data_IF_175204018611
#
_entry.id   IF_175204018611
#
_cell.length_a   1.000
_cell.length_b   1.000
_cell.length_c   1.000
_cell.angle_alpha   90.00
_cell.angle_beta   90.00
_cell.angle_gamma   90.00
#
_symmetry.space_group_name_H-M   'P 1'
#
loop_
_entity.id
_entity.type
_entity.pdbx_description
1 polymer ?
#
# COMPACT_ATOMS: atom_id res chain seq x y z
N UNK A 1 -28.48 1.77 -37.87
CA UNK A 1 -27.49 2.15 -37.16
C UNK A 1 -26.28 1.49 -36.86
N UNK A 2 -25.19 1.79 -36.89
CA UNK A 2 -23.74 0.87 -37.08
C UNK A 2 -23.48 0.21 -36.03
N UNK A 3 -23.07 -0.73 -36.01
CA UNK A 3 -22.56 -2.03 -34.88
C UNK A 3 -21.58 -0.92 -33.91
N UNK A 4 -20.55 0.23 -34.60
CA UNK A 4 -19.24 0.90 -34.08
C UNK A 4 -20.22 1.90 -33.71
N UNK A 5 -21.43 2.48 -33.95
CA UNK A 5 -21.91 3.62 -33.35
C UNK A 5 -22.90 2.79 -31.88
N UNK A 6 -22.69 1.78 -31.82
CA UNK A 6 -23.37 1.28 -30.58
C UNK A 6 -22.02 1.20 -29.64
N UNK A 7 -21.21 0.36 -29.99
CA UNK A 7 -19.66 0.10 -29.02
C UNK A 7 -19.50 1.33 -28.54
N UNK A 8 -19.37 2.56 -29.56
CA UNK A 8 -18.49 4.08 -28.80
C UNK A 8 -19.93 4.68 -27.86
N UNK A 9 -20.99 4.34 -27.71
CA UNK A 9 -21.83 4.74 -27.12
C UNK A 9 -21.70 3.86 -25.83
N UNK A 10 -21.70 2.81 -26.16
CA UNK A 10 -21.50 2.18 -25.05
C UNK A 10 -20.03 2.32 -23.88
N UNK A 11 -19.27 2.36 -24.76
CA UNK A 11 -17.75 3.00 -24.06
C UNK A 11 -17.91 4.46 -23.07
N UNK A 12 -19.02 5.37 -24.07
CA UNK A 12 -19.30 6.29 -23.57
C UNK A 12 -19.77 6.59 -22.18
N UNK A 13 -20.70 5.62 -22.09
CA UNK A 13 -21.68 5.09 -20.91
C UNK A 13 -21.35 4.66 -19.10
N UNK A 14 -20.20 3.56 -20.10
CA UNK A 14 -19.11 3.28 -19.08
C UNK A 14 -18.04 4.34 -19.07
N UNK A 15 -17.63 4.81 -19.69
CA UNK A 15 -16.82 5.90 -18.80
C UNK A 15 -17.62 7.00 -18.39
N UNK A 16 -18.83 7.47 -18.45
CA UNK A 16 -19.54 8.50 -18.12
C UNK A 16 -20.25 8.34 -16.50
N UNK A 17 -20.52 6.46 -16.57
CA UNK A 17 -20.78 6.20 -15.16
C UNK A 17 -19.79 6.12 -14.40
N UNK A 18 -18.11 6.37 -14.59
CA UNK A 18 -17.36 6.54 -13.76
C UNK A 18 -16.85 8.12 -13.91
N UNK A 19 -17.85 8.93 -14.41
CA UNK A 19 -17.23 10.18 -14.60
C UNK A 19 -17.57 11.77 -13.88
N UNK A 20 -18.34 11.00 -12.34
CA UNK A 20 -18.51 12.20 -11.70
C UNK A 20 -17.76 11.91 -10.22
N UNK A 21 -16.37 12.59 -10.29
CA UNK A 21 -16.70 11.82 -8.54
C UNK A 21 -16.64 13.23 -7.47
N UNK A 22 -17.96 12.81 -7.12
CA UNK A 22 -18.60 13.53 -5.86
C UNK A 22 -17.86 13.60 -5.00
N UNK A 23 -16.97 15.12 -4.79
CA UNK A 23 -15.67 15.05 -4.00
C UNK A 23 -16.80 15.24 -2.67
N UNK A 24 -16.73 14.34 -1.80
CA UNK A 24 -17.50 14.27 -0.65
C UNK A 24 -16.21 14.72 0.76
N UNK A 25 -16.77 14.85 1.43
CA UNK A 25 -16.19 15.26 2.67
C UNK A 25 -16.00 13.79 3.85
N UNK A 26 -14.75 13.28 4.35
CA UNK A 26 -14.78 12.47 5.05
C UNK A 26 -15.32 12.61 6.60
N UNK A 27 -15.98 11.69 7.33
CA UNK A 27 -15.64 12.16 8.96
C UNK A 27 -14.36 11.97 9.06
N UNK A 28 -14.04 11.89 10.47
CA UNK A 28 -12.65 11.76 11.26
C UNK A 28 -11.62 10.70 10.41
N UNK A 29 -12.71 9.52 11.40
CA UNK A 29 -12.51 7.75 11.34
C UNK A 29 -11.89 7.68 9.27
N UNK A 30 -12.96 8.31 8.90
CA UNK A 30 -12.19 7.82 7.73
C UNK A 30 -11.20 8.82 6.91
N UNK A 31 -11.43 9.86 7.75
CA UNK A 31 -10.40 10.85 6.96
C UNK A 31 -9.00 10.22 7.79
N UNK A 32 -8.68 10.22 8.54
CA UNK A 32 -7.50 9.58 9.32
C UNK A 32 -7.30 7.68 8.62
N UNK A 33 -8.15 7.03 8.85
CA UNK A 33 -7.76 5.65 7.46
C UNK A 33 -7.74 6.24 6.44
N UNK A 34 -7.43 6.63 5.61
CA UNK A 34 -7.04 7.17 4.06
C UNK A 34 -5.67 7.94 4.51
N UNK A 35 -5.54 8.95 5.56
CA UNK A 35 -4.75 9.44 6.12
C UNK A 35 -3.24 8.32 5.97
N UNK A 36 -3.45 7.75 6.72
CA UNK A 36 -2.31 6.65 7.20
C UNK A 36 -1.90 5.49 6.49
N UNK A 37 -3.06 5.17 5.50
CA UNK A 37 -2.75 4.38 4.59
C UNK A 37 -2.37 5.22 2.98
N UNK A 38 -2.44 6.21 2.82
CA UNK A 38 -1.98 6.44 1.50
C UNK A 38 -1.07 7.16 2.44
N UNK A 39 0.08 7.19 3.99
CA UNK A 39 1.34 7.30 4.50
C UNK A 39 2.02 6.03 4.17
N UNK A 40 1.25 4.77 4.11
CA UNK A 40 1.60 3.67 4.49
C UNK A 40 2.36 3.21 3.07
N UNK A 41 1.04 3.08 1.82
CA UNK A 41 1.37 2.82 0.90
C UNK A 41 2.64 3.72 -0.07
N UNK A 42 2.71 5.34 0.41
CA UNK A 42 3.68 6.00 0.14
C UNK A 42 5.10 5.52 0.82
N UNK A 43 4.78 4.80 1.80
CA UNK A 43 6.53 4.08 2.65
C UNK A 43 6.83 3.01 1.92
N UNK A 44 5.59 2.15 1.54
CA UNK A 44 6.39 1.20 0.63
C UNK A 44 6.42 1.10 -0.52
N UNK A 45 5.65 2.11 -1.60
CA UNK A 45 6.45 2.39 -2.58
C UNK A 45 7.99 3.01 -3.00
N UNK A 46 8.62 3.42 -1.27
CA UNK A 46 9.62 3.63 -1.22
C UNK A 46 10.70 2.74 -0.75
N UNK A 47 10.33 1.92 -0.19
CA UNK A 47 10.94 0.30 0.28
C UNK A 47 11.40 0.06 -0.93
N UNK A 48 10.30 -0.29 -2.00
CA UNK A 48 10.64 -1.08 -3.52
C UNK A 48 11.37 -0.12 -4.36
N UNK A 49 11.00 1.11 -3.66
CA UNK A 49 12.47 1.84 -5.09
C UNK A 49 13.71 1.46 -4.11
N UNK A 50 14.01 1.81 -2.93
CA UNK A 50 15.29 1.15 -2.25
C UNK A 50 15.39 0.02 -2.77
N UNK A 51 14.91 -1.30 -2.40
CA UNK A 51 15.40 -2.67 -2.80
C UNK A 51 15.47 -2.50 -4.28
N UNK A 52 15.38 -2.18 -5.00
CA UNK A 52 15.25 -1.67 -6.46
C UNK A 52 16.46 -1.05 -6.88
N UNK A 53 16.88 -0.05 -6.13
CA UNK A 53 18.02 0.80 -6.25
C UNK A 53 19.23 -0.50 -6.17
N UNK A 54 19.09 -1.64 -5.15
CA UNK A 54 20.38 -2.17 -4.81
C UNK A 54 20.30 -3.40 -5.62
N UNK A 55 19.22 -4.19 -5.94
CA UNK A 55 18.68 -5.66 -6.36
C UNK A 55 18.36 -5.35 -7.70
N UNK A 56 17.81 -4.20 -8.36
CA UNK A 56 17.24 -4.41 -9.72
C UNK A 56 17.98 -5.11 -10.34
N UNK A 57 19.11 -5.26 -10.81
CA UNK A 57 19.76 -5.87 -11.84
C UNK A 57 20.11 -7.27 -11.44
N UNK A 58 19.79 -8.03 -10.46
CA UNK A 58 19.74 -9.10 -10.13
C UNK A 58 18.49 -10.15 -10.54
N UNK A 59 18.88 -11.20 -10.10
CA UNK A 59 17.39 -12.71 -10.66
C UNK A 59 16.52 -12.40 -9.64
N UNK A 60 16.41 -11.64 -8.76
CA UNK A 60 15.20 -11.23 -8.23
C UNK A 60 14.41 -9.73 -8.44
N UNK A 61 15.29 -8.94 -8.66
CA UNK A 61 15.04 -7.52 -9.43
C UNK A 61 13.48 -7.72 -10.45
N UNK A 62 13.38 -8.30 -11.24
CA UNK A 62 12.35 -8.83 -11.90
C UNK A 62 10.86 -8.67 -10.94
N UNK A 63 10.96 -9.67 -9.91
CA UNK A 63 9.88 -10.03 -8.97
C UNK A 63 9.38 -8.54 -8.21
N UNK A 64 11.02 -8.20 -7.95
CA UNK A 64 10.34 -6.97 -6.87
C UNK A 64 10.16 -5.74 -7.73
N UNK A 65 10.06 -6.09 -9.05
CA UNK A 65 9.45 -5.11 -9.60
C UNK A 65 7.95 -5.28 -9.98
N UNK A 66 7.49 -6.58 -10.21
CA UNK A 66 6.64 -6.92 -10.05
C UNK A 66 5.48 -6.38 -9.00
N UNK A 67 5.82 -6.73 -7.78
CA UNK A 67 4.85 -6.32 -6.33
C UNK A 67 5.27 -4.89 -6.47
N UNK A 68 6.15 -4.05 -6.72
CA UNK A 68 6.58 -2.45 -6.92
C UNK A 68 5.40 -2.34 -7.73
N UNK A 69 4.89 -2.61 -8.72
CA UNK A 69 4.23 -1.98 -9.29
C UNK A 69 2.99 -2.26 -9.09
N UNK A 70 2.61 -3.05 -8.40
CA UNK A 70 1.15 -3.35 -7.29
C UNK A 70 0.93 -2.15 -6.88
N UNK A 71 2.25 -1.96 -5.84
CA UNK A 71 2.64 -1.03 -4.48
C UNK A 71 1.91 0.49 -5.73
N UNK A 72 2.42 0.63 -6.72
CA UNK A 72 2.08 1.52 -6.67
C UNK A 72 0.51 2.32 -7.62
N UNK A 73 -0.06 0.87 -8.28
CA UNK A 73 -1.38 0.95 -8.26
C UNK A 73 -2.00 1.43 -6.92
N UNK A 74 -1.86 0.84 -5.88
CA UNK A 74 -1.82 1.32 -4.27
C UNK A 74 -2.04 2.48 -3.78
N UNK A 75 -0.81 2.89 -4.11
CA UNK A 75 -0.19 4.22 -3.69
C UNK A 75 -1.38 5.64 -4.71
N UNK A 76 -1.35 5.36 -5.55
CA UNK A 76 -1.94 5.89 -6.84
C UNK A 76 -3.50 6.35 -5.82
N UNK A 77 -4.10 4.82 -5.88
CA UNK A 77 -5.41 4.78 -5.45
C UNK A 77 -5.96 5.36 -4.29
N UNK A 78 -5.10 5.38 -3.03
CA UNK A 78 -4.64 6.26 -2.00
C UNK A 78 -5.27 8.00 -2.14
N UNK A 79 -4.00 8.37 -3.32
CA UNK A 79 -3.87 9.62 -3.73
C UNK A 79 -5.02 10.17 -4.33
N UNK A 80 -6.01 9.09 -5.32
CA UNK A 80 -7.29 9.25 -5.71
C UNK A 80 -8.36 9.83 -4.43
N UNK A 81 -8.58 9.05 -3.33
CA UNK A 81 -9.16 9.12 -1.67
C UNK A 81 -8.76 10.16 -1.54
N UNK A 82 -7.70 10.62 -1.28
CA UNK A 82 -7.19 11.74 -0.45
C UNK A 82 -8.03 12.90 -1.23
N UNK A 83 -8.02 13.13 -2.35
CA UNK A 83 -8.48 14.03 -3.43
C UNK A 83 -10.00 13.73 -2.96
N UNK A 84 -10.33 12.90 -3.63
CA UNK A 84 -12.39 12.68 -3.40
C UNK A 84 -12.80 12.84 -2.34
N UNK A 85 -11.97 12.67 -1.31
CA UNK A 85 -12.63 12.90 0.18
C UNK A 85 -12.27 14.07 1.18
N UNK A 86 -11.42 15.04 0.34
CA UNK A 86 -10.71 15.81 0.69
C UNK A 86 -10.05 15.88 2.29
N UNK A 87 -9.10 15.11 2.45
CA UNK A 87 -8.28 14.67 3.33
C UNK A 87 -6.77 15.23 2.85
N UNK A 88 -6.07 15.84 4.22
CA UNK A 88 -5.07 16.38 4.24
C UNK A 88 -4.49 14.81 4.94
N UNK A 89 -3.11 14.89 3.76
CA UNK A 89 -2.09 14.31 3.97
C UNK A 89 -1.36 14.31 4.96
N UNK A 90 -0.20 13.57 6.16
CA UNK A 90 0.37 13.82 7.21
C UNK A 90 1.63 14.72 6.59
N UNK A 91 1.90 15.57 7.46
CA UNK A 91 3.24 15.96 7.41
C UNK A 91 4.22 15.12 7.62
N UNK A 92 3.78 14.17 7.62
CA UNK A 92 5.41 13.37 8.07
C UNK A 92 5.69 12.60 6.45
N UNK A 93 5.23 12.81 5.29
CA UNK A 93 5.51 12.73 4.10
C UNK A 93 6.96 12.66 4.27
N UNK A 94 7.87 13.76 4.34
CA UNK A 94 8.58 13.32 4.25
C UNK A 94 9.69 12.73 4.57
N UNK A 95 9.47 12.85 6.05
CA UNK A 95 10.18 11.98 6.62
C UNK A 95 9.99 10.16 6.35
N UNK A 96 8.85 10.29 6.05
CA UNK A 96 8.39 8.88 5.55
C UNK A 96 9.63 8.17 3.69
N UNK A 97 9.52 9.59 3.39
CA UNK A 97 10.55 9.20 1.87
C UNK A 97 11.58 8.81 2.05
N UNK A 98 12.35 9.26 2.78
CA UNK A 98 13.60 9.00 3.47
C UNK A 98 13.85 7.68 4.02
N UNK A 99 12.69 7.52 5.07
CA UNK A 99 13.20 6.49 5.90
C UNK A 99 12.68 4.97 4.98
N UNK A 100 11.64 5.15 4.26
CA UNK A 100 11.16 3.77 3.89
C UNK A 100 12.26 3.43 2.83
N UNK A 101 12.81 4.59 1.60
CA UNK A 101 13.82 4.06 0.93
C UNK A 101 15.46 3.38 1.98
N UNK A 102 15.77 4.48 2.60
CA UNK A 102 16.68 3.80 3.39
C UNK A 102 16.50 2.45 3.88
N UNK A 103 15.25 2.12 4.64
CA UNK A 103 14.82 0.72 5.06
C UNK A 103 15.08 -0.23 4.03
N UNK A 104 14.15 0.34 2.54
CA UNK A 104 14.63 -0.77 1.65
C UNK A 104 16.01 -1.17 0.67
N UNK A 105 16.72 -0.15 0.68
CA UNK A 105 18.21 0.00 0.37
C UNK A 105 18.79 -0.81 1.21
N UNK A 106 18.77 -0.78 2.55
CA UNK A 106 19.62 -1.10 3.93
C UNK A 106 19.31 -2.71 4.06
N UNK A 107 18.00 -3.12 3.91
CA UNK A 107 17.88 -4.81 3.89
C UNK A 107 18.25 -5.11 2.68
N UNK A 108 18.43 -4.58 1.41
CA UNK A 108 18.72 -5.11 0.16
C UNK A 108 20.10 -5.20 -0.33
N UNK A 109 20.57 -4.59 1.14
CA UNK A 109 22.16 -4.84 1.06
C UNK A 109 22.62 -6.18 1.69
N UNK A 110 21.24 -6.46 2.51
CA UNK A 110 21.53 -7.73 3.05
C UNK A 110 21.39 -8.95 2.11
N UNK A 111 21.24 -8.76 1.10
CA UNK A 111 20.92 -9.70 0.04
C UNK A 111 19.67 -10.04 -0.10
N UNK A 112 19.30 -10.40 -1.46
CA UNK A 112 17.78 -11.29 -1.73
C UNK A 112 16.41 -11.28 -0.26
N UNK A 113 17.18 -12.24 0.59
CA UNK A 113 16.63 -12.55 1.19
C UNK A 113 16.54 -11.89 2.83
N UNK A 114 17.55 -10.75 2.95
CA UNK A 114 17.11 -9.44 3.46
C UNK A 114 15.89 -8.14 3.27
N UNK A 115 15.70 -8.26 2.10
CA UNK A 115 14.81 -7.67 1.19
C UNK A 115 13.45 -8.45 1.25
N UNK A 116 13.29 -9.79 0.68
CA UNK A 116 11.93 -10.28 1.51
C UNK A 116 11.62 -10.27 2.97
N UNK A 117 12.51 -10.46 3.92
CA UNK A 117 12.46 -10.58 4.86
C UNK A 117 12.00 -8.84 5.33
N UNK A 118 12.12 -8.05 5.15
CA UNK A 118 11.71 -6.22 4.86
C UNK A 118 10.37 -6.53 4.59
N UNK A 119 9.69 -6.92 3.59
CA UNK A 119 8.57 -6.97 2.73
C UNK A 119 7.80 -8.01 3.74
N UNK A 120 8.28 -9.29 4.27
CA UNK A 120 7.43 -10.41 4.98
C UNK A 120 7.14 -9.02 6.39
N UNK A 121 8.11 -8.64 6.72
CA UNK A 121 7.80 -8.09 8.08
C UNK A 121 6.94 -6.72 7.85
N UNK A 122 6.62 -5.72 6.66
CA UNK A 122 5.64 -4.96 6.48
C UNK A 122 4.52 -5.37 6.67
N UNK A 123 4.27 -5.99 5.48
CA UNK A 123 3.40 -6.75 5.14
C UNK A 123 2.22 -7.48 6.21
N UNK A 124 2.87 -8.26 7.28
CA UNK A 124 2.36 -8.39 8.58
C UNK A 124 1.68 -7.34 9.00
N UNK A 125 2.87 -6.39 9.14
CA UNK A 125 1.60 -5.08 9.88
C UNK A 125 0.53 -4.76 9.22
N UNK A 126 0.65 -4.37 7.68
CA UNK A 126 0.11 -3.81 6.90
C UNK A 126 -1.43 -4.67 6.57
N UNK A 127 -0.79 -6.25 6.61
CA UNK A 127 -2.31 -7.15 6.80
C UNK A 127 -3.13 -7.04 7.89
N UNK A 128 -2.66 -6.37 8.60
CA UNK A 128 -3.32 -6.71 10.29
C UNK A 128 -3.63 -5.49 10.32
N UNK A 129 -3.46 -4.26 9.91
CA UNK A 129 -3.80 -3.20 9.94
C UNK A 129 -5.05 -2.71 8.75
N UNK A 130 -5.28 -3.16 7.82
CA UNK A 130 -6.46 -3.57 7.08
C UNK A 130 -7.31 -4.17 7.77
N UNK A 131 -7.01 -5.78 8.22
CA UNK A 131 -8.16 -6.42 9.00
C UNK A 131 -8.77 -5.51 10.39
N UNK A 132 -8.33 -4.54 10.96
CA UNK A 132 -8.12 -3.62 11.74
C UNK A 132 -9.48 -2.67 11.22
N UNK A 133 -9.07 -2.27 9.76
CA UNK A 133 -10.38 -1.14 9.54
C UNK A 133 -11.24 -1.71 9.07
N UNK A 134 -11.08 -2.82 8.42
CA UNK A 134 -12.33 -3.73 7.99
C UNK A 134 -13.45 -4.07 9.09
N UNK A 135 -13.07 -4.28 10.36
CA UNK A 135 -13.64 -4.44 11.39
C UNK A 135 -14.47 -3.50 11.45
N UNK A 136 -14.07 -2.42 11.63
CA UNK A 136 -14.39 -0.86 12.45
C UNK A 136 -15.59 -0.44 10.96
N UNK A 137 -15.09 -0.45 9.35
CA UNK A 137 -15.82 -0.13 8.83
C UNK A 137 -17.01 -1.17 8.68
N UNK A 138 -16.81 -2.40 8.40
CA UNK A 138 -18.13 -3.65 8.75
C UNK A 138 -19.73 -3.03 10.22
N UNK A 139 -18.87 -2.08 11.28
CA UNK A 139 -19.85 -1.89 12.35
C UNK A 139 -20.19 -0.50 11.94
N UNK A 140 -19.38 0.41 10.71
CA UNK A 140 -20.19 1.53 10.32
C UNK A 140 -21.33 1.46 9.42
N UNK A 141 -22.95 1.35 9.56
CA UNK A 141 -23.91 1.57 8.99
C UNK A 141 -23.93 2.55 7.26
N UNK A 142 -22.96 3.98 7.44
CA UNK A 142 -23.11 4.30 6.16
C UNK A 142 -21.64 4.36 5.82
N UNK A 143 -21.13 3.52 6.00
CA UNK A 143 -19.53 3.48 4.97
C UNK A 143 -20.11 3.43 3.66
N UNK A 144 -19.06 3.94 2.88
CA UNK A 144 -18.95 3.79 1.33
C UNK A 144 -18.64 2.51 1.17
N UNK A 145 -19.36 1.59 -0.03
CA UNK A 145 -18.91 0.58 -0.18
C UNK A 145 -17.62 0.16 -0.93
N UNK A 146 -17.14 1.23 -1.90
CA UNK A 146 -16.26 1.76 -2.74
C UNK A 146 -14.89 1.81 -1.90
N UNK A 147 -15.00 2.09 -0.45
CA UNK A 147 -13.71 2.09 0.59
C UNK A 147 -13.66 0.65 0.68
N UNK A 148 -14.70 0.29 1.33
CA UNK A 148 -14.57 -1.36 2.40
C UNK A 148 -13.87 -2.16 0.99
N UNK A 149 -14.17 -1.98 -0.13
CA UNK A 149 -13.88 -2.94 -1.75
C UNK A 149 -12.68 -2.93 -1.61
N UNK A 150 -11.79 -1.20 -1.72
CA UNK A 150 -10.28 -1.51 -1.61
C UNK A 150 -10.16 -1.96 -0.57
N UNK A 151 -9.72 -1.43 0.42
CA UNK A 151 -9.29 -1.72 2.01
C UNK A 151 -9.42 -3.44 1.81
N UNK A 152 -10.43 -4.49 1.60
CA UNK A 152 -10.21 -5.90 1.07
C UNK A 152 -9.63 -5.96 0.14
N UNK A 153 -9.50 -5.51 -0.82
CA UNK A 153 -8.37 -6.21 -2.25
C UNK A 153 -7.12 -5.87 -1.71
N UNK A 154 -6.71 -5.01 -1.13
CA UNK A 154 -5.21 -4.52 -1.07
C UNK A 154 -4.55 -5.18 0.01
N UNK A 155 -5.53 -5.64 1.08
CA UNK A 155 -5.62 -6.55 2.08
C UNK A 155 -4.88 -8.17 1.45
N UNK A 156 -6.09 -8.46 0.82
CA UNK A 156 -5.95 -9.99 -0.06
C UNK A 156 -4.26 -9.82 -0.52
N UNK A 157 -4.40 -8.82 -1.71
CA UNK A 157 -2.92 -8.21 -2.69
C UNK A 157 -1.73 -8.19 -1.25
N UNK A 158 -1.71 -7.42 -0.45
CA UNK A 158 -0.58 -7.59 0.44
C UNK A 158 -0.28 -9.02 1.26
N UNK A 159 -1.46 -9.57 1.23
CA UNK A 159 -1.02 -10.61 2.08
C UNK A 159 -0.69 -11.65 1.30
N UNK A 160 -0.65 -11.65 -0.70
CA UNK A 160 -0.06 -12.28 -1.60
C UNK A 160 1.57 -11.97 -1.79
N UNK A 161 2.02 -10.84 -1.47
CA UNK A 161 3.07 -9.87 -1.35
C UNK A 161 4.01 -10.95 -0.25
N UNK A 162 3.70 -10.82 0.90
CA UNK A 162 4.07 -11.77 2.00
C UNK A 162 4.15 -13.07 1.75
N UNK A 163 3.36 -13.91 1.14
CA UNK A 163 3.43 -15.12 0.85
C UNK A 163 4.61 -15.21 0.30
N UNK A 164 4.79 -14.44 -1.10
CA UNK A 164 5.60 -14.06 -1.89
C UNK A 164 6.78 -14.15 -1.23
N UNK A 165 7.32 -13.10 -0.26
CA UNK A 165 7.91 -12.86 0.59
C UNK A 165 9.11 -14.06 1.33
N UNK A 166 7.93 -15.07 1.83
CA UNK A 166 8.33 -16.52 2.67
C UNK A 166 8.84 -17.20 1.21
N UNK A 167 8.48 -17.62 0.63
CA UNK A 167 8.76 -18.08 -0.62
C UNK A 167 9.72 -18.19 -1.33
N UNK A 168 10.49 -16.64 -1.40
CA UNK A 168 11.63 -16.32 -1.72
C UNK A 168 12.42 -16.25 -0.32
N UNK A 169 12.36 -17.01 0.79
CA UNK A 169 13.32 -17.37 1.40
C UNK A 169 13.26 -16.26 2.58
N UNK A 170 12.55 -15.40 2.54
CA UNK A 170 12.68 -14.17 4.14
C UNK A 170 12.98 -14.92 5.44
N UNK A 171 12.57 -16.24 5.60
CA UNK A 171 13.12 -16.49 6.95
C UNK A 171 14.11 -16.99 7.32
N UNK A 172 15.05 -17.16 5.63
CA UNK A 172 16.45 -17.58 5.59
C UNK A 172 17.51 -16.25 5.75
N UNK A 173 16.97 -14.93 6.23
CA UNK A 173 17.47 -13.51 6.33
C UNK A 173 18.67 -13.78 7.29
N UNK A 174 19.72 -13.28 7.48
CA UNK A 174 20.53 -12.75 8.63
C UNK A 174 19.53 -12.28 9.67
N UNK A 175 19.62 -12.81 11.07
CA UNK A 175 19.20 -12.19 12.22
C UNK A 175 17.31 -12.11 11.96
N UNK A 176 16.62 -12.70 11.17
CA UNK A 176 15.53 -12.38 10.35
C UNK A 176 14.70 -12.08 11.60
N UNK A 177 14.54 -12.70 13.00
CA UNK A 177 13.39 -12.82 14.09
C UNK A 177 13.56 -11.35 14.37
N UNK A 178 15.20 -10.95 14.92
CA UNK A 178 15.37 -9.49 14.84
C UNK A 178 15.38 -8.20 13.94
N UNK A 179 15.59 -8.76 13.06
CA UNK A 179 15.01 -7.68 11.95
C UNK A 179 13.74 -7.44 11.55
N UNK A 180 12.90 -8.17 11.92
CA UNK A 180 11.41 -8.91 11.46
C UNK A 180 10.77 -7.69 12.66
N UNK A 181 10.98 -8.06 13.68
CA UNK A 181 10.71 -7.03 15.18
C UNK A 181 11.10 -6.22 15.20
N UNK A 182 12.16 -5.43 14.42
CA UNK A 182 12.34 -3.95 14.81
C UNK A 182 11.32 -3.20 13.54
N UNK A 183 11.41 -3.98 12.49
CA UNK A 183 10.57 -3.48 11.12
C UNK A 183 8.75 -3.56 11.60
N UNK A 184 8.82 -4.33 12.27
CA UNK A 184 7.12 -4.21 12.48
C UNK A 184 7.00 -3.18 13.74
N UNK A 185 8.19 -3.28 14.59
CA UNK A 185 7.96 -1.98 15.49
C UNK A 185 8.02 -0.47 15.18
N UNK A 186 9.15 -0.26 13.89
CA UNK A 186 9.18 0.98 13.11
C UNK A 186 7.42 1.09 12.18
N UNK A 187 6.74 -0.31 11.84
CA UNK A 187 5.53 0.37 11.16
C UNK A 187 4.49 0.60 12.18
N UNK A 188 4.35 -0.29 13.23
CA UNK A 188 3.53 0.62 13.86
C UNK A 188 3.92 1.71 14.49
N UNK A 189 4.35 2.26 15.06
CA UNK A 189 4.92 3.68 15.64
C UNK A 189 4.53 4.55 14.25
N UNK A 190 5.00 4.35 13.03
CA UNK A 190 4.36 5.08 11.52
C UNK A 190 3.11 5.18 11.61
N UNK A 191 2.47 4.10 11.65
CA UNK A 191 0.90 4.36 11.76
C UNK A 191 0.50 5.11 12.66
N UNK A 192 1.16 4.50 13.64
CA UNK A 192 0.45 5.85 14.84
C UNK A 192 0.68 7.38 14.82
N UNK A 193 2.27 7.65 14.62
CA UNK A 193 2.51 9.02 14.50
C UNK A 193 1.72 9.41 12.95
N UNK A 194 1.32 8.98 12.11
CA UNK A 194 0.42 9.54 10.42
C UNK A 194 -0.93 9.38 10.85
N UNK A 195 -1.33 8.82 12.19
CA UNK A 195 -2.51 9.04 12.95
C UNK A 195 -2.72 10.96 13.35
N UNK A 196 -1.92 11.19 14.00
CA UNK A 196 -1.82 12.41 14.43
C UNK A 196 -1.71 13.78 13.58
N UNK A 197 -0.39 13.28 13.03
CA UNK A 197 0.44 14.72 11.83
C UNK A 197 -0.19 14.73 10.76
#
# INVERSE_FOLDING_TARGET
MSFKTCLRTLERLQTAQYSTVVRQKADEALATMIRVDHAGEFGADRIYAGQMAVLGNTKVGPKIKEMWEQEKHHRNTFENLIQEYRVRPTALLPFWNLAGFALGAGTALLGEKGAMACTVAVESVIVDHYNDQLRTLMNNPEVDPKVMQIIKQFRDEEQEHHDTGIKYGAEEAPFYEALSNIIKGGCKIAIELSKKF
#
